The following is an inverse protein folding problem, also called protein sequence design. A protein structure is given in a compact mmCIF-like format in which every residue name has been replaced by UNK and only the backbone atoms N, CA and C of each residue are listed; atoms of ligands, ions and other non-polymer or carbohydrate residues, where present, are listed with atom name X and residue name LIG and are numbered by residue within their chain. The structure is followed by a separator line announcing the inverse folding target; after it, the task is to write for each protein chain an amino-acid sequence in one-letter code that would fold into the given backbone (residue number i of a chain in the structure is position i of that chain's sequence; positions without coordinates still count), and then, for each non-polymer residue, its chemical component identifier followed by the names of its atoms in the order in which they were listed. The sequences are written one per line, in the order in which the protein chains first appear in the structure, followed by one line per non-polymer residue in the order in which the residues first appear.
data_IF_559901236995
#
_entry.id   IF_559901236995
#
_cell.length_a   1.000
_cell.length_b   1.000
_cell.length_c   1.000
_cell.angle_alpha   90.00
_cell.angle_beta   90.00
_cell.angle_gamma   90.00
#
_symmetry.space_group_name_H-M   'P 1'
#
loop_
_entity.id
_entity.type
_entity.pdbx_description
1 polymer ?
#
# COMPACT_ATOMS: atom_id res chain seq x y z
N UNK A 1 22.89 35.17 37.75
CA UNK A 1 22.82 33.78 37.12
C UNK A 1 21.13 33.59 37.01
N UNK A 2 21.25 33.49 35.67
CA UNK A 2 19.70 33.39 34.90
C UNK A 2 19.59 33.19 33.91
N UNK A 3 20.03 31.63 33.38
CA UNK A 3 19.92 30.96 31.94
C UNK A 3 19.28 29.19 31.82
N UNK A 4 18.74 29.24 32.69
CA UNK A 4 18.26 27.83 32.80
C UNK A 4 16.80 27.51 32.92
N UNK A 5 16.21 28.42 32.67
CA UNK A 5 14.54 27.76 32.87
C UNK A 5 13.36 28.00 31.02
N UNK A 6 14.30 27.62 30.16
CA UNK A 6 13.96 28.11 29.07
C UNK A 6 13.95 26.80 28.19
N UNK A 7 14.17 26.35 28.45
CA UNK A 7 14.25 24.75 27.59
C UNK A 7 13.98 23.69 27.60
N UNK A 8 12.65 23.81 28.48
CA UNK A 8 11.64 22.35 28.37
C UNK A 8 10.36 22.95 28.29
N UNK A 9 9.93 23.58 27.48
CA UNK A 9 8.80 23.60 26.76
C UNK A 9 8.42 22.76 25.86
N UNK A 10 9.43 22.59 24.94
CA UNK A 10 9.42 22.62 23.40
C UNK A 10 9.09 20.29 22.69
N UNK A 11 9.17 19.77 24.15
CA UNK A 11 9.29 18.47 23.71
C UNK A 11 8.11 17.69 24.32
N UNK A 12 6.63 18.47 23.72
CA UNK A 12 4.84 17.86 24.06
C UNK A 12 4.79 17.94 22.69
N UNK A 13 5.48 17.88 21.56
CA UNK A 13 5.03 17.75 20.01
C UNK A 13 5.52 16.60 19.42
N UNK A 14 5.78 15.53 20.22
CA UNK A 14 5.70 14.24 19.53
C UNK A 14 4.70 14.00 19.08
N UNK A 15 4.25 14.10 17.64
CA UNK A 15 2.85 13.95 17.02
C UNK A 15 2.53 12.48 17.20
N UNK A 16 1.37 12.47 17.99
CA UNK A 16 0.70 10.70 17.41
C UNK A 16 0.87 10.29 16.75
N UNK A 17 1.14 8.76 16.19
CA UNK A 17 0.84 7.96 15.17
C UNK A 17 1.75 7.95 13.94
N UNK A 18 2.79 7.40 14.25
CA UNK A 18 3.72 6.86 12.98
C UNK A 18 3.28 5.71 12.53
N UNK A 19 2.15 5.80 11.53
CA UNK A 19 2.00 5.13 10.60
C UNK A 19 2.97 4.91 9.86
N UNK A 20 3.84 3.87 9.95
CA UNK A 20 5.54 3.89 9.11
C UNK A 20 5.17 3.47 7.99
N UNK A 21 5.42 3.99 6.67
CA UNK A 21 5.57 3.95 5.42
C UNK A 21 6.29 3.35 4.85
N UNK A 22 6.45 2.42 3.88
CA UNK A 22 7.62 2.15 2.98
C UNK A 22 7.30 2.51 1.68
N UNK A 23 8.36 2.87 1.32
CA UNK A 23 8.54 3.36 -0.11
C UNK A 23 9.56 2.39 -1.18
N UNK A 24 9.11 2.11 -2.58
CA UNK A 24 10.05 2.19 -3.00
C UNK A 24 9.73 1.78 -4.08
N UNK A 25 10.70 0.91 -5.41
CA UNK A 25 10.05 0.68 -6.33
C UNK A 25 10.44 -0.51 -7.32
N UNK A 26 9.40 -0.99 -8.52
CA UNK A 26 9.32 -2.32 -9.18
C UNK A 26 8.45 -2.44 -10.27
N UNK A 27 7.91 -3.62 -10.80
CA UNK A 27 7.63 -3.94 -11.88
C UNK A 27 5.86 -3.83 -11.25
N UNK A 28 4.74 -2.90 -12.01
CA UNK A 28 3.27 -3.20 -11.28
C UNK A 28 3.27 -4.18 -12.63
N UNK A 29 2.05 -5.06 -12.53
CA UNK A 29 1.42 -5.65 -13.47
C UNK A 29 -0.19 -5.87 -13.15
N UNK A 30 -0.97 -5.92 -14.52
CA UNK A 30 -2.50 -6.01 -14.63
C UNK A 30 -3.01 -6.99 -15.53
N UNK A 31 -3.67 -8.07 -14.66
CA UNK A 31 -4.16 -8.87 -15.18
C UNK A 31 -5.76 -9.05 -15.43
N UNK A 32 -6.16 -9.13 -16.63
CA UNK A 32 -7.53 -9.57 -16.96
C UNK A 32 -7.50 -10.93 -17.43
N UNK A 33 -8.90 -12.11 -16.81
CA UNK A 33 -9.15 -13.09 -17.65
C UNK A 33 -7.74 -14.21 -17.36
N UNK A 34 -7.00 -14.32 -16.42
CA UNK A 34 -5.47 -15.01 -16.13
C UNK A 34 -4.43 -13.99 -17.25
N UNK A 35 -4.81 -13.35 -18.38
CA UNK A 35 -3.60 -12.64 -19.25
C UNK A 35 -3.13 -11.31 -19.13
N UNK A 36 -1.79 -11.32 -19.23
CA UNK A 36 -1.13 -9.74 -18.48
C UNK A 36 -1.78 -8.76 -19.50
N UNK A 37 -2.35 -7.84 -18.99
CA UNK A 37 -2.89 -6.64 -19.96
C UNK A 37 -2.09 -5.49 -20.34
N UNK A 38 -1.41 -5.83 -19.34
CA UNK A 38 -0.10 -3.61 -18.73
C UNK A 38 0.71 -4.37 -17.48
N UNK A 39 1.60 -4.30 -18.01
CA UNK A 39 2.47 -3.92 -17.18
C UNK A 39 3.73 -3.03 -17.08
N UNK A 40 4.76 -2.57 -16.02
CA UNK A 40 5.56 -1.36 -16.48
C UNK A 40 5.51 -0.89 -15.31
N UNK A 41 7.07 0.16 -15.10
CA UNK A 41 7.72 0.62 -13.75
C UNK A 41 6.60 1.85 -12.82
N UNK A 42 6.59 1.04 -11.55
CA UNK A 42 5.70 1.80 -10.53
C UNK A 42 6.80 2.30 -9.37
N UNK A 43 6.13 3.41 -8.88
CA UNK A 43 6.07 3.57 -7.63
C UNK A 43 5.18 3.12 -6.68
N UNK A 44 5.28 2.44 -5.34
CA UNK A 44 4.88 1.87 -4.65
C UNK A 44 4.80 2.08 -3.22
N UNK A 45 3.93 2.69 -2.43
CA UNK A 45 3.91 3.32 -0.63
C UNK A 45 3.03 2.44 -0.04
N UNK A 46 3.39 1.72 0.79
CA UNK A 46 2.49 1.08 1.70
C UNK A 46 2.71 1.39 2.77
N UNK A 47 1.83 1.73 3.70
CA UNK A 47 1.71 2.21 5.28
C UNK A 47 1.10 1.44 5.92
N UNK A 48 1.18 1.10 7.23
CA UNK A 48 0.12 0.21 8.03
C UNK A 48 -0.86 1.51 8.37
N UNK A 49 -1.95 0.85 8.53
CA UNK A 49 -2.88 1.81 8.75
C UNK A 49 -3.63 1.73 10.11
N UNK A 50 -3.14 0.03 10.87
CA UNK A 50 -2.97 0.04 12.11
C UNK A 50 -2.18 -0.92 12.15
N UNK A 51 -2.09 -1.89 13.68
CA UNK A 51 -1.52 -3.40 13.39
C UNK A 51 -2.31 -4.16 12.88
N UNK A 52 -3.05 -4.51 12.24
CA UNK A 52 -4.19 -5.08 11.75
C UNK A 52 -4.66 -5.41 9.96
N UNK A 53 -4.38 -3.81 9.52
CA UNK A 53 -4.53 -3.53 8.21
C UNK A 53 -3.64 -2.24 7.48
N UNK A 54 -2.65 -2.42 6.23
CA UNK A 54 -1.88 -1.88 5.37
C UNK A 54 -2.60 -0.94 4.12
N UNK A 55 -2.60 0.33 4.08
CA UNK A 55 -2.93 0.67 2.81
C UNK A 55 -1.35 0.76 1.53
N UNK A 56 -1.60 0.29 0.71
CA UNK A 56 -0.30 0.14 -0.30
C UNK A 56 -1.05 1.50 -1.76
N UNK A 57 -0.59 2.27 -2.37
CA UNK A 57 -0.94 2.92 -3.05
C UNK A 57 0.50 2.84 -4.52
N UNK A 58 -0.09 2.76 -5.30
CA UNK A 58 0.36 2.32 -6.86
C UNK A 58 0.92 3.22 -7.68
N UNK A 59 2.00 3.84 -7.93
CA UNK A 59 1.56 5.14 -9.06
C UNK A 59 2.69 4.65 -9.89
N UNK A 60 2.22 3.95 -11.42
CA UNK A 60 3.08 3.95 -12.66
C UNK A 60 3.35 4.81 -12.90
N UNK A 61 4.65 4.85 -14.04
CA UNK A 61 5.56 6.35 -14.91
C UNK A 61 4.07 5.97 -15.92
N UNK A 62 3.89 5.09 -16.45
CA UNK A 62 2.31 5.55 -17.46
C UNK A 62 1.36 6.22 -17.18
N UNK A 63 0.92 6.54 -15.85
CA UNK A 63 -0.08 7.10 -15.19
C UNK A 63 -1.40 6.86 -14.52
N UNK A 64 -1.70 5.29 -14.55
CA UNK A 64 -2.24 4.85 -14.08
C UNK A 64 -1.82 4.47 -12.90
N UNK A 65 -3.17 4.28 -12.08
CA UNK A 65 -2.91 4.04 -10.74
C UNK A 65 -3.81 3.26 -10.00
N UNK A 66 -3.00 1.95 -8.97
CA UNK A 66 -3.30 1.29 -8.00
C UNK A 66 -3.45 1.53 -6.45
N UNK A 67 -4.81 1.69 -5.97
CA UNK A 67 -5.25 1.98 -4.62
C UNK A 67 -5.80 0.63 -3.72
N UNK A 68 -5.13 0.44 -2.70
CA UNK A 68 -5.16 -0.96 -2.08
C UNK A 68 -5.60 -0.46 -0.54
N UNK A 69 -7.13 0.21 -0.07
CA UNK A 69 -7.64 0.69 0.87
C UNK A 69 -8.80 -0.58 1.92
N UNK A 70 -8.77 -0.16 3.40
CA UNK A 70 -9.51 -0.28 3.99
C UNK A 70 -10.46 0.12 4.10
N UNK A 71 -12.08 -0.10 3.96
CA UNK A 71 -13.15 0.15 4.36
C UNK A 71 -13.39 -0.42 6.10
N UNK A 72 -13.39 0.52 6.95
CA UNK A 72 -13.36 0.21 7.86
C UNK A 72 -14.42 0.46 9.18
N UNK A 73 -15.74 0.66 7.82
CA UNK A 73 -17.46 0.33 8.31
C UNK A 73 -17.27 -1.30 7.76
N UNK A 74 -17.23 -1.56 6.91
CA UNK A 74 -17.89 -2.93 5.97
C UNK A 74 -16.22 -3.73 6.51
N UNK A 75 -16.01 -3.61 7.23
CA UNK A 75 -14.10 -4.36 7.21
C UNK A 75 -14.00 -5.33 6.66
N UNK A 76 -13.79 -4.94 5.28
CA UNK A 76 -12.77 -5.33 4.15
C UNK A 76 -11.97 -4.87 3.25
N UNK A 77 -11.37 -5.12 2.64
CA UNK A 77 -10.30 -4.77 1.69
C UNK A 77 -10.83 -4.26 0.46
N UNK A 78 -10.43 -2.85 -0.11
CA UNK A 78 -10.85 -2.34 -1.60
C UNK A 78 -9.76 -2.47 -2.04
N UNK A 79 -9.75 -3.04 -3.35
CA UNK A 79 -9.07 -2.51 -4.69
C UNK A 79 -9.81 -1.56 -5.63
N UNK A 80 -9.11 -0.40 -5.82
CA UNK A 80 -9.72 0.66 -6.13
C UNK A 80 -10.86 0.64 -6.33
N UNK A 81 -11.58 0.86 -4.49
CA UNK A 81 -12.92 1.22 -4.38
C UNK A 81 -14.27 0.21 -4.14
N UNK A 82 -13.27 -1.06 -4.87
CA UNK A 82 -14.47 -2.12 -5.13
C UNK A 82 -14.09 -3.30 -4.23
N UNK A 83 -14.68 -4.17 -3.56
CA UNK A 83 -14.60 -5.01 -2.82
C UNK A 83 -13.66 -5.84 -3.16
N UNK A 84 -12.16 -6.09 -2.68
CA UNK A 84 -10.96 -7.17 -3.08
C UNK A 84 -10.35 -8.04 -2.22
N UNK A 85 -9.06 -8.88 -2.16
CA UNK A 85 -8.68 -9.14 -1.08
C UNK A 85 -7.36 -9.68 -1.83
N UNK A 86 -6.01 -9.55 -0.55
CA UNK A 86 -4.94 -10.06 -1.06
C UNK A 86 -4.52 -11.42 -1.68
N UNK A 87 -3.79 -12.10 -1.91
CA UNK A 87 -3.33 -13.31 -2.25
C UNK A 87 -2.64 -13.49 -1.70
N UNK A 88 -2.47 -14.17 -0.42
CA UNK A 88 -1.22 -15.02 0.22
C UNK A 88 -0.51 -15.35 -0.47
N UNK A 89 -0.38 -16.45 -1.33
CA UNK A 89 0.50 -17.12 -1.42
C UNK A 89 1.02 -16.49 -3.03
N UNK A 90 2.46 -16.56 -2.85
CA UNK A 90 3.34 -15.88 -4.57
C UNK A 90 2.38 -16.21 -5.44
N UNK A 91 2.61 -15.63 -6.17
CA UNK A 91 1.65 -15.80 -7.88
C UNK A 91 2.96 -15.20 -8.74
N UNK A 92 3.45 -16.53 -9.03
CA UNK A 92 4.82 -16.70 -10.29
C UNK A 92 6.36 -16.20 -9.27
N UNK A 93 6.52 -15.63 -8.18
CA UNK A 93 7.59 -15.27 -7.52
C UNK A 93 7.38 -14.64 -6.17
N UNK A 94 7.91 -15.12 -5.50
CA UNK A 94 7.95 -14.71 -3.83
C UNK A 94 8.38 -13.69 -3.08
N UNK A 95 8.29 -12.87 -4.08
CA UNK A 95 8.28 -11.22 -3.79
C UNK A 95 7.18 -10.66 -4.34
N UNK A 96 6.34 -11.34 -5.29
CA UNK A 96 5.36 -10.67 -5.55
C UNK A 96 4.14 -10.79 -4.85
N UNK A 97 3.18 -9.12 -4.86
CA UNK A 97 2.42 -8.82 -3.85
C UNK A 97 1.29 -8.81 -4.97
N UNK A 98 -0.33 -9.65 -4.82
CA UNK A 98 -1.05 -9.59 -5.29
C UNK A 98 -2.27 -9.00 -4.88
N UNK A 99 -3.50 -8.79 -5.89
CA UNK A 99 -4.74 -8.00 -5.07
C UNK A 99 -5.86 -8.27 -6.05
N UNK A 100 -6.98 -9.20 -5.97
CA UNK A 100 -7.96 -9.01 -6.53
C UNK A 100 -9.13 -8.44 -6.67
N UNK A 101 -9.69 -8.24 -7.53
CA UNK A 101 -11.36 -7.25 -7.44
C UNK A 101 -12.07 -8.50 -6.88
N UNK A 102 -12.88 -8.53 -6.01
CA UNK A 102 -14.02 -9.51 -5.91
C UNK A 102 -15.18 -9.64 -6.87
N UNK A 103 -15.97 -10.65 -7.12
CA UNK A 103 -16.45 -10.52 -8.53
C UNK A 103 -16.06 -10.37 -9.64
N UNK A 104 -14.93 -10.54 -10.43
CA UNK A 104 -14.42 -10.13 -11.52
C UNK A 104 -13.11 -10.58 -11.64
N UNK A 105 -12.54 -10.78 -12.87
CA UNK A 105 -11.47 -11.47 -12.90
C UNK A 105 -10.36 -10.81 -13.33
N UNK A 106 -9.99 -9.74 -12.32
CA UNK A 106 -9.01 -8.45 -12.68
C UNK A 106 -8.15 -8.75 -11.08
N UNK A 107 -6.80 -8.39 -11.86
CA UNK A 107 -5.72 -9.05 -10.63
C UNK A 107 -4.78 -7.65 -10.87
N UNK A 108 -4.14 -7.42 -9.98
CA UNK A 108 -3.01 -6.07 -10.12
C UNK A 108 -1.89 -6.33 -9.21
N UNK A 109 -0.99 -6.64 -9.62
CA UNK A 109 0.58 -7.57 -8.72
C UNK A 109 1.48 -6.29 -8.51
N UNK A 110 2.48 -6.39 -7.86
CA UNK A 110 3.30 -5.71 -8.16
C UNK A 110 4.87 -6.36 -7.33
N UNK A 111 6.32 -5.98 -7.60
CA UNK A 111 7.09 -6.94 -7.00
C UNK A 111 8.21 -5.61 -6.47
N UNK A 112 7.81 -4.78 -5.86
CA UNK A 112 8.71 -3.93 -5.14
C UNK A 112 9.32 -4.08 -4.09
N UNK A 113 8.81 -5.41 -3.39
CA UNK A 113 9.11 -6.14 -2.01
C UNK A 113 8.70 -5.26 -1.08
N UNK A 114 7.79 -4.24 -1.05
CA UNK A 114 7.21 -3.23 -0.04
C UNK A 114 5.84 -4.21 0.26
N UNK A 115 5.61 -4.38 1.68
CA UNK A 115 4.92 -4.43 2.00
C UNK A 115 3.79 -4.07 3.17
#
# INVERSE_FOLDING_TARGET
MHKFRLALLLSLLAGTAHAGCGEGRGTCYYYKKGELQSQGACAVTTCAATDQYFFTHWDWDSGNKVRIDWDTKAQQLLVNGKPGYSLVLPYKDEKMICYAVAGSDELVCNDSGNY
#
